data_IF_651625913962
#
_entry.id   IF_651625913962
#
_cell.length_a   1.000
_cell.length_b   1.000
_cell.length_c   1.000
_cell.angle_alpha   90.00
_cell.angle_beta   90.00
_cell.angle_gamma   90.00
#
_symmetry.space_group_name_H-M   'P 1'
#
loop_
_entity.id
_entity.type
_entity.pdbx_description
1 polymer ?
#
# COMPACT_ATOMS: atom_id res chain seq x y z
N UNK A 1 14.62 -42.25 -55.75
CA UNK A 1 14.01 -42.31 -54.79
C UNK A 1 14.22 -40.80 -53.86
N UNK A 2 13.20 -40.37 -53.99
CA UNK A 2 13.06 -38.72 -53.67
C UNK A 2 12.56 -38.79 -52.22
N UNK A 3 13.44 -37.70 -51.61
CA UNK A 3 13.20 -37.59 -50.05
C UNK A 3 12.57 -36.77 -50.05
N UNK A 4 11.03 -36.75 -49.14
CA UNK A 4 10.07 -35.93 -49.28
C UNK A 4 10.65 -34.97 -48.29
N UNK A 5 10.46 -33.77 -48.33
CA UNK A 5 10.87 -32.50 -47.63
C UNK A 5 9.33 -32.37 -46.32
N UNK A 6 10.12 -32.76 -45.20
CA UNK A 6 9.62 -32.62 -43.74
C UNK A 6 9.16 -31.54 -42.91
N UNK A 7 8.43 -30.86 -43.12
CA UNK A 7 8.34 -29.30 -42.91
C UNK A 7 7.89 -29.42 -41.15
N UNK A 8 8.65 -29.26 -40.63
CA UNK A 8 8.53 -28.82 -39.04
C UNK A 8 7.89 -27.74 -38.49
N UNK A 9 6.82 -27.54 -38.24
CA UNK A 9 5.92 -26.26 -37.70
C UNK A 9 6.21 -26.27 -36.02
N UNK A 10 7.38 -25.15 -36.32
CA UNK A 10 7.67 -24.79 -34.78
C UNK A 10 5.89 -23.98 -33.98
N UNK A 11 5.53 -24.04 -33.38
CA UNK A 11 4.67 -23.92 -32.51
C UNK A 11 5.29 -22.62 -31.39
N UNK A 12 5.50 -21.41 -31.96
CA UNK A 12 5.61 -20.37 -31.08
C UNK A 12 4.93 -20.24 -29.95
N UNK A 13 4.84 -20.19 -28.57
CA UNK A 13 4.35 -20.43 -27.67
C UNK A 13 3.20 -18.91 -27.48
N UNK A 14 2.19 -18.81 -27.60
CA UNK A 14 1.58 -17.16 -27.58
C UNK A 14 1.64 -16.89 -26.30
N UNK A 15 2.45 -15.85 -25.60
CA UNK A 15 1.79 -14.92 -24.07
C UNK A 15 0.34 -14.80 -24.62
N UNK A 16 -0.33 -15.30 -23.03
CA UNK A 16 -1.60 -15.30 -22.70
C UNK A 16 -1.94 -14.16 -22.17
N UNK A 17 -2.78 -13.12 -22.86
CA UNK A 17 -3.34 -11.79 -22.17
C UNK A 17 -4.87 -12.26 -21.53
N UNK A 18 -4.96 -11.42 -20.76
CA UNK A 18 -6.01 -11.05 -20.05
C UNK A 18 -6.58 -9.46 -20.30
N UNK A 19 -7.45 -9.24 -21.15
CA UNK A 19 -8.96 -8.07 -20.91
C UNK A 19 -9.83 -8.13 -20.65
N UNK A 20 -10.13 -7.21 -19.79
CA UNK A 20 -11.70 -7.19 -19.00
C UNK A 20 -11.57 -5.42 -19.25
N UNK A 21 -13.07 -5.04 -19.33
CA UNK A 21 -13.96 -3.91 -19.40
C UNK A 21 -14.63 -3.67 -17.84
N UNK A 22 -14.59 -4.53 -17.08
CA UNK A 22 -15.51 -4.51 -15.85
C UNK A 22 -14.92 -5.31 -14.85
N UNK A 23 -14.21 -4.51 -13.76
CA UNK A 23 -13.82 -4.52 -12.22
C UNK A 23 -14.60 -4.53 -11.21
N UNK A 24 -15.09 -6.04 -10.84
CA UNK A 24 -15.93 -6.03 -9.47
C UNK A 24 -14.99 -5.74 -7.97
N UNK A 25 -15.08 -5.37 -7.09
CA UNK A 25 -14.82 -5.51 -5.73
C UNK A 25 -15.25 -5.46 -4.81
N UNK A 26 -15.55 -6.66 -4.04
CA UNK A 26 -16.18 -7.00 -3.17
C UNK A 26 -15.62 -7.00 -1.72
N UNK A 27 -16.32 -5.90 -0.79
CA UNK A 27 -16.27 -5.88 0.77
C UNK A 27 -17.45 -6.42 1.50
N UNK A 28 -16.62 -6.14 3.00
CA UNK A 28 -18.16 -6.71 3.72
C UNK A 28 -19.11 -6.13 3.73
N UNK A 29 -18.88 -4.71 3.18
CA UNK A 29 -20.09 -3.71 3.78
C UNK A 29 -21.15 -3.32 1.89
N UNK A 30 -19.86 -3.64 1.03
CA UNK A 30 -20.52 -3.03 0.01
C UNK A 30 -19.78 -3.87 -1.85
N UNK A 31 -20.46 -4.05 -2.78
CA UNK A 31 -19.96 -4.01 -3.53
C UNK A 31 -19.56 -2.96 -4.45
N UNK A 32 -18.34 -2.45 -5.39
CA UNK A 32 -18.22 -1.66 -6.31
C UNK A 32 -17.84 -2.12 -7.39
N UNK A 33 -18.57 -1.67 -8.40
CA UNK A 33 -18.18 -2.02 -9.98
C UNK A 33 -17.76 -0.79 -10.91
N UNK A 34 -16.43 -1.35 -11.63
CA UNK A 34 -15.84 -0.21 -12.15
C UNK A 34 -15.96 -0.97 -13.47
N UNK A 35 -16.62 0.19 -14.15
CA UNK A 35 -16.63 -0.09 -15.59
C UNK A 35 -15.36 0.92 -16.19
N UNK A 36 -14.74 0.17 -17.27
CA UNK A 36 -14.21 1.30 -18.57
C UNK A 36 -14.71 0.93 -19.72
N UNK A 37 -14.18 2.28 -20.14
CA UNK A 37 -14.48 2.65 -22.11
C UNK A 37 -13.63 1.85 -22.45
N UNK A 38 -12.06 1.65 -22.39
CA UNK A 38 -10.97 0.74 -22.96
C UNK A 38 -11.09 -0.32 -22.04
N UNK A 39 -11.02 -1.54 -22.83
CA UNK A 39 -10.48 -2.73 -21.96
C UNK A 39 -8.95 -2.70 -21.59
N UNK A 40 -8.76 -2.75 -19.78
CA UNK A 40 -7.55 -3.25 -19.46
C UNK A 40 -7.21 -4.54 -19.89
N UNK A 41 -5.71 -4.27 -20.14
CA UNK A 41 -4.77 -5.30 -20.79
C UNK A 41 -3.89 -5.89 -19.68
N UNK A 42 -3.72 -7.18 -19.46
CA UNK A 42 -2.67 -7.55 -18.47
C UNK A 42 -2.10 -8.86 -19.38
N UNK A 43 -1.09 -8.89 -18.76
CA UNK A 43 0.41 -10.05 -19.00
C UNK A 43 -0.48 -11.16 -18.19
N UNK A 44 -0.71 -12.22 -18.66
CA UNK A 44 -0.91 -13.44 -17.93
C UNK A 44 0.45 -13.70 -17.70
N UNK A 45 1.34 -13.64 -16.32
CA UNK A 45 2.47 -14.72 -16.05
C UNK A 45 2.38 -16.06 -16.11
N UNK A 46 2.27 -16.86 -17.08
CA UNK A 46 2.70 -18.30 -16.44
C UNK A 46 4.08 -18.64 -15.51
N UNK A 47 4.12 -18.97 -14.41
CA UNK A 47 5.66 -19.21 -13.69
C UNK A 47 6.65 -18.97 -14.57
N UNK A 48 7.65 -17.97 -14.01
CA UNK A 48 8.50 -17.70 -15.06
C UNK A 48 9.63 -18.47 -14.44
N UNK A 49 9.62 -19.52 -15.46
CA UNK A 49 11.13 -19.98 -16.38
C UNK A 49 11.94 -18.78 -16.83
N UNK A 50 12.74 -18.22 -16.34
CA UNK A 50 13.93 -17.00 -16.82
C UNK A 50 14.16 -17.93 -18.20
N UNK A 51 13.60 -18.04 -19.39
CA UNK A 51 14.27 -18.25 -20.76
C UNK A 51 14.45 -16.64 -21.10
N UNK A 52 15.89 -16.49 -21.31
CA UNK A 52 16.17 -14.80 -22.00
C UNK A 52 15.45 -14.91 -23.25
N UNK A 53 14.16 -13.95 -23.26
CA UNK A 53 13.29 -13.86 -24.37
C UNK A 53 14.38 -12.69 -25.48
N UNK A 54 15.03 -13.21 -26.28
CA UNK A 54 15.67 -12.22 -27.76
C UNK A 54 15.50 -10.78 -27.91
N UNK A 55 14.67 -9.95 -27.50
CA UNK A 55 14.34 -8.75 -27.47
C UNK A 55 14.90 -7.32 -26.96
N UNK A 56 16.03 -7.98 -26.63
CA UNK A 56 16.97 -7.04 -25.64
C UNK A 56 16.96 -5.48 -26.78
N UNK A 57 17.25 -5.63 -28.25
CA UNK A 57 17.07 -4.51 -29.15
C UNK A 57 16.61 -3.45 -29.07
N UNK A 58 15.63 -3.17 -28.51
CA UNK A 58 14.41 -2.02 -27.98
C UNK A 58 14.55 -1.61 -26.34
N UNK A 59 15.33 -2.19 -25.76
CA UNK A 59 15.83 -1.41 -24.26
C UNK A 59 16.86 -0.29 -24.87
N UNK A 60 16.48 1.08 -25.25
CA UNK A 60 16.37 2.14 -25.10
C UNK A 60 16.72 2.13 -23.80
N UNK A 61 17.76 2.39 -23.21
CA UNK A 61 18.03 2.64 -21.38
C UNK A 61 17.36 4.08 -21.40
N UNK A 62 16.43 4.77 -21.15
CA UNK A 62 15.61 5.65 -20.92
C UNK A 62 16.43 5.83 -19.82
N UNK A 63 17.88 6.56 -19.54
CA UNK A 63 17.80 7.53 -18.56
C UNK A 63 16.93 8.04 -17.46
N UNK A 64 16.17 7.53 -16.66
CA UNK A 64 15.04 8.56 -15.75
C UNK A 64 15.65 9.76 -15.39
N UNK A 65 15.07 10.31 -16.18
CA UNK A 65 15.11 11.56 -16.11
C UNK A 65 14.33 12.57 -14.27
N UNK A 66 15.03 13.24 -14.18
CA UNK A 66 14.76 14.09 -12.66
C UNK A 66 13.31 14.89 -13.28
N UNK A 67 12.76 15.55 -12.24
CA UNK A 67 11.28 15.80 -12.25
C UNK A 67 11.62 17.69 -12.79
N UNK A 68 12.98 17.72 -12.16
CA UNK A 68 13.37 19.63 -12.61
C UNK A 68 14.15 19.29 -14.24
N UNK A 69 14.57 17.71 -14.84
CA UNK A 69 15.03 17.94 -16.01
C UNK A 69 13.82 17.67 -17.36
N UNK A 70 12.61 17.37 -16.81
CA UNK A 70 11.60 17.23 -17.66
C UNK A 70 10.91 18.55 -18.20
N UNK A 71 10.19 18.42 -19.29
CA UNK A 71 9.59 19.42 -20.38
C UNK A 71 8.60 19.82 -19.65
N UNK A 72 7.63 21.22 -19.13
CA UNK A 72 6.73 21.55 -18.86
C UNK A 72 5.59 19.99 -19.22
N UNK A 73 4.99 19.58 -20.59
CA UNK A 73 4.49 18.63 -20.99
C UNK A 73 4.52 17.61 -19.85
N UNK A 74 5.87 16.51 -19.95
CA UNK A 74 6.73 15.52 -19.10
C UNK A 74 5.99 15.74 -18.02
N UNK A 75 6.54 16.91 -16.93
CA UNK A 75 6.03 17.41 -15.66
C UNK A 75 4.63 17.09 -15.62
N UNK A 76 3.88 17.76 -16.54
CA UNK A 76 2.42 17.36 -16.28
C UNK A 76 1.77 16.72 -16.26
N UNK A 77 2.42 15.69 -17.42
CA UNK A 77 1.95 14.13 -17.35
C UNK A 77 2.39 13.21 -16.15
N UNK A 78 3.89 13.26 -15.66
CA UNK A 78 4.28 13.27 -14.01
C UNK A 78 3.36 13.23 -13.31
N UNK A 79 2.79 14.80 -12.69
CA UNK A 79 2.26 15.09 -12.18
C UNK A 79 0.30 14.52 -11.80
N UNK A 80 -0.19 14.58 -13.02
CA UNK A 80 -1.04 13.48 -13.28
C UNK A 80 -1.40 11.85 -13.08
N UNK A 81 -0.20 11.29 -13.44
CA UNK A 81 0.21 10.21 -12.78
C UNK A 81 0.55 10.11 -11.23
N UNK A 82 1.00 10.53 -10.89
CA UNK A 82 0.82 10.83 -9.31
C UNK A 82 -0.62 10.88 -8.02
N UNK A 83 -1.19 12.10 -9.25
CA UNK A 83 -2.64 12.31 -8.80
C UNK A 83 -3.55 11.14 -8.58
N UNK A 84 -3.48 10.39 -10.10
CA UNK A 84 -4.14 9.28 -10.03
C UNK A 84 -3.62 8.36 -9.22
N UNK A 85 -2.58 8.34 -9.13
CA UNK A 85 -1.68 7.04 -8.27
C UNK A 85 -1.86 7.03 -6.66
N UNK A 86 -2.54 8.32 -6.36
CA UNK A 86 -2.88 9.01 -4.84
C UNK A 86 -4.55 8.68 -4.93
N UNK A 87 -5.49 8.69 -5.96
CA UNK A 87 -6.64 8.67 -5.80
C UNK A 87 -6.77 7.30 -5.78
N UNK A 88 -6.23 6.15 -6.45
CA UNK A 88 -6.00 4.77 -6.36
C UNK A 88 -5.87 4.53 -5.17
N UNK A 89 -4.57 4.58 -4.28
CA UNK A 89 -4.21 4.51 -3.15
C UNK A 89 -5.39 4.73 -1.63
N UNK A 90 -6.16 5.77 -2.18
CA UNK A 90 -7.21 5.73 -1.02
C UNK A 90 -8.18 4.76 -1.12
N UNK A 91 -8.56 4.75 -2.45
CA UNK A 91 -9.44 3.39 -2.78
C UNK A 91 -8.87 2.14 -1.92
N UNK A 92 -8.10 1.43 -1.99
CA UNK A 92 -6.87 0.67 -1.46
C UNK A 92 -6.92 0.64 -0.39
N UNK A 93 -6.43 1.83 0.47
CA UNK A 93 -6.72 2.10 1.95
C UNK A 93 -8.38 1.79 3.00
N UNK A 94 -9.06 2.50 1.86
CA UNK A 94 -10.37 2.37 2.43
C UNK A 94 -10.48 0.92 2.68
N UNK A 95 -10.94 0.20 1.25
CA UNK A 95 -10.69 -1.52 1.53
C UNK A 95 -10.32 -2.21 2.07
N UNK A 96 -9.29 -1.95 2.64
CA UNK A 96 -7.96 -2.69 3.46
C UNK A 96 -8.94 -2.68 4.90
N UNK A 97 -8.89 -1.01 5.36
CA UNK A 97 -9.64 -0.43 6.46
C UNK A 97 -11.13 -1.30 6.60
N UNK A 98 -11.91 -1.31 5.55
CA UNK A 98 -13.78 -1.56 5.58
C UNK A 98 -13.34 -3.68 5.98
N UNK A 99 -12.26 -4.31 5.35
CA UNK A 99 -12.52 -5.58 5.57
C UNK A 99 -11.54 -6.09 7.15
N UNK A 100 -11.31 -5.10 7.84
CA UNK A 100 -10.49 -5.15 8.75
C UNK A 100 -11.80 -4.60 9.61
N UNK A 101 -12.46 -3.86 9.68
CA UNK A 101 -12.97 -2.72 10.79
C UNK A 101 -13.98 -3.68 11.53
N UNK A 102 -13.88 -3.25 13.10
CA UNK A 102 -15.04 -3.97 13.72
C UNK A 102 -14.98 -2.69 14.45
N UNK A 103 -16.24 -1.98 14.71
CA UNK A 103 -16.81 -1.05 15.92
C UNK A 103 -16.20 -0.98 17.44
N UNK A 104 -16.00 -2.21 17.93
CA UNK A 104 -15.35 -2.17 18.85
C UNK A 104 -14.00 -2.40 19.29
N UNK A 105 -13.51 -2.71 18.99
CA UNK A 105 -11.93 -2.65 18.61
C UNK A 105 -10.96 -2.37 17.85
N UNK A 106 -11.53 -1.67 16.38
CA UNK A 106 -10.81 -1.15 15.87
C UNK A 106 -10.75 0.78 16.83
N UNK A 107 -9.29 0.94 16.39
CA UNK A 107 -8.86 2.30 17.30
C UNK A 107 -8.07 3.64 16.08
N UNK A 108 -8.42 4.21 15.80
CA UNK A 108 -7.48 5.45 15.82
C UNK A 108 -6.38 5.91 16.44
N UNK A 109 -5.17 5.62 16.04
CA UNK A 109 -4.34 6.71 17.26
C UNK A 109 -3.09 7.52 16.53
N UNK A 110 -3.25 8.64 17.10
CA UNK A 110 -1.78 9.73 16.95
C UNK A 110 -1.08 9.16 18.23
N UNK A 111 0.23 9.38 17.33
CA UNK A 111 1.90 8.99 18.53
C UNK A 111 2.31 10.30 18.09
N UNK A 112 2.51 11.16 19.00
CA UNK A 112 3.13 12.03 19.02
C UNK A 112 4.55 12.29 19.71
N UNK A 113 5.46 12.76 19.30
CA UNK A 113 6.67 12.91 20.18
C UNK A 113 6.81 14.31 21.13
N UNK A 114 7.23 13.61 22.56
CA UNK A 114 7.21 15.50 23.21
C UNK A 114 8.08 16.82 22.16
N UNK A 115 9.47 15.92 22.13
CA UNK A 115 10.43 16.78 21.72
C UNK A 115 10.10 16.52 19.95
N UNK A 116 11.28 17.62 19.61
CA UNK A 116 11.10 17.55 18.13
C UNK A 116 11.76 17.07 17.32
N UNK A 117 11.62 15.52 16.79
CA UNK A 117 12.22 14.81 16.67
C UNK A 117 11.61 14.86 14.79
N UNK A 118 12.90 15.03 14.01
CA UNK A 118 12.62 14.88 12.64
C UNK A 118 13.48 14.02 11.76
N UNK A 119 14.70 12.99 12.55
CA UNK A 119 14.82 12.01 12.34
C UNK A 119 13.96 11.05 11.88
N UNK A 120 13.43 10.98 10.57
CA UNK A 120 12.70 9.64 10.49
C UNK A 120 13.16 8.13 10.39
N UNK A 121 14.93 7.90 10.64
CA UNK A 121 15.48 7.11 10.66
C UNK A 121 15.26 5.79 12.54
N UNK A 122 15.50 7.16 13.40
CA UNK A 122 15.46 7.05 14.60
C UNK A 122 13.65 7.01 14.95
N UNK A 123 13.01 7.94 14.72
CA UNK A 123 11.04 7.54 14.84
C UNK A 123 10.67 6.28 14.09
N UNK A 124 11.29 5.81 13.49
CA UNK A 124 10.66 4.73 12.70
C UNK A 124 11.13 3.53 13.57
N UNK A 125 12.54 3.39 14.13
CA UNK A 125 12.94 3.03 14.76
C UNK A 125 12.33 2.94 16.71
N UNK A 126 11.66 3.66 16.89
CA UNK A 126 11.14 3.74 18.03
C UNK A 126 9.54 3.35 17.84
N UNK A 127 9.00 3.49 16.62
CA UNK A 127 7.79 3.40 16.22
C UNK A 127 8.13 1.83 16.48
N UNK A 128 8.67 1.31 16.00
CA UNK A 128 9.20 -0.81 15.92
C UNK A 128 8.78 -0.76 17.09
N UNK A 129 9.78 0.03 17.83
CA UNK A 129 9.70 -0.25 19.54
C UNK A 129 8.62 -0.44 19.82
N UNK A 130 8.40 0.83 20.03
CA UNK A 130 6.42 0.79 20.47
C UNK A 130 5.50 -0.53 20.27
N UNK A 131 5.54 -0.95 18.62
CA UNK A 131 4.48 -1.89 18.55
C UNK A 131 5.27 -3.20 19.29
N UNK A 132 6.69 -3.55 19.21
CA UNK A 132 7.26 -4.96 19.82
C UNK A 132 6.56 -4.59 21.21
N UNK A 133 6.39 -3.21 22.46
CA UNK A 133 6.36 -3.23 24.11
C UNK A 133 4.95 -3.24 23.99
N UNK A 134 4.04 -3.01 22.68
CA UNK A 134 2.82 -3.22 23.00
C UNK A 134 2.25 -4.56 22.73
N UNK A 135 2.67 -5.19 21.94
CA UNK A 135 2.80 -6.40 21.45
C UNK A 135 3.20 -7.26 22.55
N UNK A 136 4.05 -7.37 23.39
CA UNK A 136 4.53 -8.72 24.64
C UNK A 136 3.43 -7.69 26.00
N UNK A 137 3.02 -6.62 25.75
CA UNK A 137 1.91 -6.41 27.01
C UNK A 137 0.53 -6.70 26.70
N UNK A 138 0.12 -7.15 25.38
CA UNK A 138 -1.05 -7.22 25.01
C UNK A 138 -0.67 -8.99 24.86
N UNK A 139 0.22 -9.99 24.31
CA UNK A 139 0.19 -11.47 23.61
C UNK A 139 1.58 -12.05 24.26
N UNK A 140 2.12 -11.68 24.91
CA UNK A 140 3.66 -12.18 25.57
C UNK A 140 4.65 -12.23 24.53
N UNK A 141 4.28 -11.84 23.26
CA UNK A 141 4.84 -11.95 22.61
C UNK A 141 6.02 -10.38 21.72
N UNK A 142 7.18 -10.53 20.81
CA UNK A 142 8.12 -9.38 20.76
C UNK A 142 7.39 -9.33 19.13
N UNK A 143 6.78 -10.42 18.41
CA UNK A 143 6.50 -9.87 17.17
C UNK A 143 5.29 -9.36 17.20
N UNK A 144 5.35 -8.51 16.23
CA UNK A 144 3.82 -7.72 15.22
C UNK A 144 2.98 -8.70 15.14
N UNK A 145 1.87 -9.00 16.06
CA UNK A 145 0.84 -9.85 15.97
C UNK A 145 -0.66 -9.00 15.91
N UNK A 146 -0.70 -8.03 16.40
CA UNK A 146 -2.11 -6.65 16.33
C UNK A 146 -1.66 -6.43 14.83
N UNK A 147 -2.45 -6.73 13.78
CA UNK A 147 -2.66 -5.98 12.85
C UNK A 147 -3.11 -4.12 12.99
N UNK A 148 -1.97 -3.90 11.77
CA UNK A 148 -2.46 -2.03 12.00
C UNK A 148 -1.94 -1.81 10.26
N UNK A 149 -2.54 -0.84 10.24
CA UNK A 149 -2.30 0.75 8.77
C UNK A 149 -1.37 1.55 9.90
N UNK A 150 0.02 2.01 8.94
CA UNK A 150 0.33 2.92 9.57
C UNK A 150 1.38 4.42 9.08
N UNK A 151 1.25 5.51 8.72
CA UNK A 151 1.77 6.41 8.54
C UNK A 151 2.36 7.19 9.35
N UNK A 152 3.43 8.51 8.61
CA UNK A 152 3.70 9.47 9.77
C UNK A 152 3.65 10.51 8.82
N UNK A 153 3.30 11.85 9.69
CA UNK A 153 3.23 13.21 8.82
C UNK A 153 4.20 13.95 9.88
N UNK A 154 4.71 14.77 9.08
CA UNK A 154 5.39 15.86 9.95
C UNK A 154 4.33 17.27 10.30
N UNK A 155 4.38 16.97 11.74
CA UNK A 155 3.42 18.55 12.49
C UNK A 155 3.70 19.84 12.16
N UNK A 156 3.23 20.86 12.58
CA UNK A 156 3.47 22.48 11.60
C UNK A 156 4.54 23.19 12.74
N UNK A 157 5.36 21.95 13.88
CA UNK A 157 6.88 22.28 14.18
C UNK A 157 7.56 21.51 13.36
N UNK A 158 7.59 20.54 12.40
CA UNK A 158 8.18 19.78 12.43
C UNK A 158 8.76 18.49 12.91
N UNK A 159 8.18 18.01 14.03
CA UNK A 159 7.84 17.04 14.52
C UNK A 159 7.37 15.72 13.55
N UNK A 160 7.97 14.46 13.78
CA UNK A 160 7.30 13.81 12.96
C UNK A 160 6.34 12.79 14.43
N UNK A 161 5.27 12.51 13.85
CA UNK A 161 3.74 12.00 13.91
C UNK A 161 3.47 10.88 13.36
N UNK A 162 2.77 9.74 14.59
CA UNK A 162 2.09 8.63 13.58
C UNK A 162 0.80 9.09 13.93
N UNK A 163 0.10 8.22 12.69
CA UNK A 163 -1.28 7.90 12.36
C UNK A 163 -1.28 6.66 12.28
N UNK A 164 -1.94 6.19 13.71
CA UNK A 164 -2.30 4.08 13.55
C UNK A 164 -3.46 3.88 13.24
N UNK A 165 -4.23 3.08 12.69
CA UNK A 165 -4.92 2.27 12.54
C UNK A 165 -5.19 1.00 13.22
N UNK A 166 -5.41 0.37 14.73
CA UNK A 166 -5.02 -0.63 14.96
C UNK A 166 -6.55 -1.27 14.97
N UNK A 167 -6.20 -2.73 14.81
CA UNK A 167 -7.53 -3.65 14.42
C UNK A 167 -7.33 -4.43 15.40
N UNK A 168 -8.57 -4.88 16.39
CA UNK A 168 -8.43 -5.91 16.91
C UNK A 168 -7.42 -5.34 17.96
N UNK A 169 -7.92 -4.19 18.94
CA UNK A 169 -6.99 -3.52 19.34
C UNK A 169 -7.95 -3.69 20.56
N UNK A 170 -7.61 -4.44 21.62
CA UNK A 170 -8.42 -5.29 23.27
C UNK A 170 -7.99 -4.17 23.68
N UNK A 171 -9.14 -3.41 24.90
CA UNK A 171 -9.27 -2.42 26.01
C UNK A 171 -8.00 -2.12 26.50
N UNK A 172 -7.49 -0.90 26.01
CA UNK A 172 -6.27 -0.67 26.72
C UNK A 172 -6.36 0.94 27.70
N UNK A 173 -6.09 1.04 29.04
CA UNK A 173 -6.50 2.28 29.60
C UNK A 173 -5.23 3.30 29.01
N UNK A 174 -5.60 4.82 28.56
CA UNK A 174 -4.66 5.65 27.51
C UNK A 174 -3.62 5.60 28.41
N UNK A 175 -3.17 6.17 29.99
CA UNK A 175 -2.30 6.02 31.00
C UNK A 175 -1.52 4.69 30.63
N UNK A 176 -1.80 3.69 30.22
CA UNK A 176 -0.47 2.50 29.95
C UNK A 176 -0.48 2.41 28.49
N UNK A 177 -0.80 2.75 27.75
CA UNK A 177 -0.57 3.13 26.23
C UNK A 177 0.58 4.46 26.12
N UNK A 178 0.47 5.41 26.76
CA UNK A 178 1.19 6.21 26.92
C UNK A 178 2.58 5.73 27.66
N UNK A 179 2.41 5.53 28.87
CA UNK A 179 3.82 4.67 29.18
C UNK A 179 4.58 3.99 28.23
N UNK A 180 3.47 3.08 27.70
CA UNK A 180 4.64 1.86 26.69
C UNK A 180 4.84 2.94 25.53
N UNK A 181 4.24 3.99 24.99
CA UNK A 181 4.72 4.62 23.86
C UNK A 181 5.80 5.48 24.34
N UNK A 182 6.11 6.23 26.01
CA UNK A 182 7.01 6.55 26.57
C UNK A 182 7.78 7.80 25.95
N UNK A 183 7.66 8.33 24.66
CA UNK A 183 7.84 9.25 24.22
C UNK A 183 7.24 10.48 23.94
N UNK A 184 6.47 10.77 24.22
CA UNK A 184 5.39 12.02 24.05
C UNK A 184 3.62 11.31 24.27
N UNK A 185 3.16 11.75 23.60
CA UNK A 185 1.68 12.41 24.08
C UNK A 185 0.96 10.53 22.95
N UNK A 186 0.09 10.10 23.43
CA UNK A 186 -1.25 9.20 22.51
C UNK A 186 -2.27 10.19 22.79
N UNK A 187 -3.25 10.13 21.79
CA UNK A 187 -4.55 10.52 21.06
C UNK A 187 -5.17 9.38 20.85
N UNK A 188 -6.50 8.79 21.09
CA UNK A 188 -7.44 8.07 21.04
C UNK A 188 -8.41 8.30 20.49
N UNK A 189 -8.86 8.27 19.10
CA UNK A 189 -10.02 8.84 18.80
C UNK A 189 -10.79 7.17 18.45
N UNK A 190 -12.15 7.34 18.61
CA UNK A 190 -13.15 6.41 17.64
C UNK A 190 -13.29 6.61 16.56
N UNK A 191 -13.16 5.17 15.20
CA UNK A 191 -13.38 5.38 13.63
C UNK A 191 -15.03 5.37 14.19
N UNK A 192 -15.07 6.85 13.05
CA UNK A 192 -16.64 6.82 12.57
C UNK A 192 -16.86 6.31 11.20
N UNK A 193 -17.28 5.24 10.92
CA UNK A 193 -17.69 5.14 9.27
C UNK A 193 -19.02 5.86 8.96
N UNK A 194 -18.92 7.15 8.47
CA UNK A 194 -19.72 7.60 7.64
C UNK A 194 -20.65 6.97 6.82
N UNK A 195 -22.26 6.54 7.70
CA UNK A 195 -22.85 5.41 6.46
C UNK A 195 -23.61 6.35 5.85
N UNK A 196 -23.23 8.00 5.38
CA UNK A 196 -23.61 8.24 4.29
C UNK A 196 -23.28 9.56 3.03
N UNK A 197 -22.12 8.99 2.65
CA UNK A 197 -21.33 9.83 1.83
C UNK A 197 -19.81 9.02 1.21
N UNK A 198 -20.38 7.76 0.79
CA UNK A 198 -19.33 6.80 -0.36
C UNK A 198 -19.80 6.76 -1.71
#
# INVERSE_FOLDING_TARGET
MDKQNVYKAYTQEKSKYRAYNIKTVETPSYIEVWQYEKPVVSKVSKQIEKSESSLDFLQVESKKKSFEEMNASEQAESLRRKQLHYEDKRWEISRIIDCNFDSQSTKFMTLTFAKNETDISYTNKEFTNFIRRLNYKLYKTKKASLPYLATWEKQRRGAIHYHVIFFQLPFIKVKELQTIWGHGFVKINKVEVDSLEN
#
